data_IF_245862487388
#
_entry.id   IF_245862487388
#
_cell.length_a   1.000
_cell.length_b   1.000
_cell.length_c   1.000
_cell.angle_alpha   90.00
_cell.angle_beta   90.00
_cell.angle_gamma   90.00
#
_symmetry.space_group_name_H-M   'P 1'
#
loop_
_entity.id
_entity.type
_entity.pdbx_description
1 polymer ?
#
# COMPACT_ATOMS: atom_id res chain seq x y z
N UNK A 1 -24.74 -22.18 -35.49
CA UNK A 1 -24.02 -21.13 -34.04
C UNK A 1 -23.64 -21.49 -33.53
N UNK A 2 -21.99 -20.29 -33.32
CA UNK A 2 -21.66 -20.86 -32.94
C UNK A 2 -21.36 -20.42 -31.04
N UNK A 3 -21.74 -20.76 -30.18
CA UNK A 3 -21.71 -20.33 -28.47
C UNK A 3 -20.28 -19.85 -28.53
N UNK A 4 -20.23 -18.20 -28.45
CA UNK A 4 -19.48 -17.55 -28.17
C UNK A 4 -19.16 -17.61 -27.04
N UNK A 5 -17.93 -18.55 -26.54
CA UNK A 5 -17.86 -18.37 -25.23
C UNK A 5 -17.39 -16.91 -24.79
N UNK A 6 -18.19 -16.92 -23.46
CA UNK A 6 -18.32 -15.88 -22.76
C UNK A 6 -16.62 -16.07 -21.81
N UNK A 7 -15.78 -14.67 -22.32
CA UNK A 7 -14.78 -14.84 -21.37
C UNK A 7 -14.84 -14.99 -19.89
N UNK A 8 -14.16 -16.41 -19.67
CA UNK A 8 -14.68 -16.18 -18.09
C UNK A 8 -14.32 -15.36 -17.77
N UNK A 9 -14.99 -14.75 -16.14
CA UNK A 9 -14.95 -13.45 -15.36
C UNK A 9 -13.09 -13.22 -15.05
N UNK A 10 -12.57 -12.35 -15.16
CA UNK A 10 -11.16 -12.47 -14.80
C UNK A 10 -11.19 -12.90 -12.52
N UNK A 11 -9.89 -13.48 -12.54
CA UNK A 11 -9.88 -13.83 -11.37
C UNK A 11 -9.68 -12.65 -10.30
N UNK A 12 -10.09 -13.39 -8.87
CA UNK A 12 -10.25 -11.84 -8.01
C UNK A 12 -9.02 -11.34 -7.94
N UNK A 13 -8.12 -11.84 -7.77
CA UNK A 13 -6.86 -10.86 -7.74
C UNK A 13 -6.62 -9.93 -9.00
N UNK A 14 -6.65 -10.65 -10.35
CA UNK A 14 -6.38 -9.97 -10.90
C UNK A 14 -7.32 -8.37 -11.65
N UNK A 15 -8.81 -8.91 -10.91
CA UNK A 15 -9.37 -7.76 -11.06
C UNK A 15 -9.30 -6.30 -9.78
N UNK A 16 -8.65 -6.69 -8.71
CA UNK A 16 -7.82 -6.16 -7.66
C UNK A 16 -6.60 -5.37 -8.34
N UNK A 17 -6.30 -5.99 -9.23
CA UNK A 17 -4.74 -5.18 -9.87
C UNK A 17 -5.27 -3.78 -11.21
N UNK A 18 -6.55 -4.69 -11.93
CA UNK A 18 -7.07 -3.62 -12.74
C UNK A 18 -7.95 -2.53 -12.35
N UNK A 19 -8.03 -2.77 -10.66
CA UNK A 19 -8.86 -1.74 -10.29
C UNK A 19 -7.96 -0.63 -9.37
N UNK A 20 -6.35 -0.98 -9.54
CA UNK A 20 -5.61 -0.50 -8.70
C UNK A 20 -4.77 0.57 -10.08
N UNK A 21 -4.86 -0.08 -11.50
CA UNK A 21 -4.46 0.51 -12.32
C UNK A 21 -5.43 1.72 -12.99
N UNK A 22 -6.78 1.22 -12.57
CA UNK A 22 -7.66 2.08 -13.52
C UNK A 22 -8.03 3.36 -12.02
N UNK A 23 -7.43 3.33 -10.54
CA UNK A 23 -6.96 4.15 -9.80
C UNK A 23 -5.93 5.35 -10.35
N UNK A 24 -5.19 4.69 -10.92
CA UNK A 24 -3.81 5.35 -11.35
C UNK A 24 -3.65 5.65 -12.55
N UNK A 25 -5.28 5.60 -13.17
CA UNK A 25 -5.69 6.30 -14.77
C UNK A 25 -6.23 7.05 -14.48
N UNK A 26 -6.32 7.75 -12.55
CA UNK A 26 -7.42 8.81 -12.89
C UNK A 26 -8.98 8.32 -13.21
N UNK A 27 -9.41 7.28 -12.98
CA UNK A 27 -10.55 6.66 -13.29
C UNK A 27 -11.27 7.06 -12.66
N UNK A 28 -12.97 7.27 -12.79
CA UNK A 28 -13.82 7.54 -11.76
C UNK A 28 -14.34 6.45 -11.18
N UNK A 29 -14.33 6.46 -9.65
CA UNK A 29 -14.61 5.85 -8.68
C UNK A 29 -16.02 4.99 -8.78
N UNK A 30 -16.31 3.76 -9.47
CA UNK A 30 -17.82 3.29 -9.40
C UNK A 30 -17.55 1.92 -9.43
N UNK A 31 -18.25 1.09 -9.02
CA UNK A 31 -18.35 -0.24 -9.01
C UNK A 31 -18.74 -1.04 -10.52
N UNK A 32 -19.46 0.54 -10.90
CA UNK A 32 -20.19 -0.05 -12.33
C UNK A 32 -18.73 0.39 -13.50
N UNK A 33 -18.06 1.22 -13.33
CA UNK A 33 -17.06 1.42 -13.87
C UNK A 33 -15.75 0.51 -14.29
N UNK A 34 -15.50 0.09 -12.60
CA UNK A 34 -14.87 -0.81 -12.36
C UNK A 34 -14.71 -2.63 -13.41
N UNK A 35 -16.49 -2.57 -12.93
CA UNK A 35 -16.91 -4.12 -13.77
C UNK A 35 -16.59 -3.42 -15.13
N UNK A 36 -16.68 -2.47 -15.53
CA UNK A 36 -16.42 -2.76 -17.59
C UNK A 36 -14.89 -2.30 -17.62
N UNK A 37 -14.03 -1.76 -16.71
CA UNK A 37 -12.83 -1.58 -17.20
C UNK A 37 -12.53 -3.13 -17.14
N UNK A 38 -12.45 -4.16 -15.80
CA UNK A 38 -12.19 -5.12 -15.86
C UNK A 38 -13.12 -6.56 -16.74
N UNK A 39 -13.84 -5.91 -17.79
CA UNK A 39 -14.54 -6.82 -18.73
C UNK A 39 -15.42 -7.67 -18.23
N UNK A 40 -15.99 -7.33 -16.92
CA UNK A 40 -17.13 -8.25 -16.01
C UNK A 40 -18.25 -7.73 -15.77
N UNK A 41 -19.21 -7.96 -15.02
CA UNK A 41 -20.37 -7.57 -14.40
C UNK A 41 -20.65 -6.76 -12.84
N UNK A 42 -21.21 -5.57 -12.49
CA UNK A 42 -21.13 -5.54 -11.10
C UNK A 42 -21.60 -5.85 -10.45
N UNK A 43 -22.31 -7.56 -10.88
CA UNK A 43 -22.60 -8.41 -9.71
C UNK A 43 -21.34 -9.15 -9.60
N UNK A 44 -20.32 -9.50 -10.54
CA UNK A 44 -19.54 -10.18 -10.00
C UNK A 44 -18.49 -9.03 -8.96
N UNK A 45 -18.43 -8.07 -8.86
CA UNK A 45 -18.07 -7.38 -7.93
C UNK A 45 -18.12 -7.25 -6.67
N UNK A 46 -19.91 -7.38 -6.20
CA UNK A 46 -20.65 -7.29 -5.13
C UNK A 46 -20.43 -9.08 -4.76
N UNK A 47 -20.41 -9.99 -5.34
CA UNK A 47 -20.46 -11.55 -5.15
C UNK A 47 -18.77 -11.87 -4.66
N UNK A 48 -17.97 -10.89 -4.85
CA UNK A 48 -16.34 -11.61 -4.59
C UNK A 48 -15.73 -10.68 -3.91
N UNK A 49 -16.28 -9.05 -3.26
CA UNK A 49 -15.60 -8.47 -2.53
C UNK A 49 -16.57 -7.60 -1.62
N UNK A 50 -18.48 -8.30 -1.41
CA UNK A 50 -18.98 -7.78 -1.49
C UNK A 50 -19.16 -5.89 -1.21
N UNK A 51 -19.12 -5.29 -1.84
CA UNK A 51 -19.32 -4.44 -2.77
C UNK A 51 -18.02 -3.33 -2.50
N UNK A 52 -18.14 -2.06 -2.40
CA UNK A 52 -17.22 -1.22 -2.33
C UNK A 52 -16.27 -1.51 -1.34
N UNK A 53 -16.77 -1.58 -0.03
CA UNK A 53 -15.87 -1.81 1.11
C UNK A 53 -15.00 -3.07 0.98
N UNK A 54 -15.04 -3.82 0.61
CA UNK A 54 -14.11 -5.58 0.47
C UNK A 54 -13.49 -5.16 -0.65
N UNK A 55 -13.81 -4.56 -1.98
CA UNK A 55 -12.91 -4.23 -2.61
C UNK A 55 -11.43 -3.26 -2.15
N UNK A 56 -12.48 -2.05 -2.06
CA UNK A 56 -11.24 -1.25 -0.99
C UNK A 56 -10.36 -2.10 0.26
N UNK A 57 -10.85 -2.71 0.82
CA UNK A 57 -10.00 -4.10 1.74
C UNK A 57 -9.23 -4.84 1.21
N UNK A 58 -9.49 -4.88 -0.28
CA UNK A 58 -8.87 -6.04 -0.57
C UNK A 58 -7.44 -5.25 -1.38
N UNK A 59 -7.41 -4.00 -2.10
CA UNK A 59 -6.38 -3.23 -2.35
C UNK A 59 -5.32 -2.74 -0.88
N UNK A 60 -5.81 -2.31 0.09
CA UNK A 60 -5.34 -2.09 0.90
C UNK A 60 -4.21 -3.50 1.36
N UNK A 61 -5.10 -4.85 1.20
CA UNK A 61 -4.34 -6.08 2.23
C UNK A 61 -3.08 -6.29 0.58
N UNK A 62 -3.48 -6.07 -0.23
CA UNK A 62 -2.51 -6.41 -1.65
C UNK A 62 -0.97 -6.07 -1.53
N UNK A 63 -1.42 -4.08 -1.14
CA UNK A 63 0.03 -3.48 -1.00
C UNK A 63 0.91 -3.26 0.53
N UNK A 64 -0.37 -3.83 0.92
CA UNK A 64 0.28 -4.22 2.22
C UNK A 64 1.22 -4.99 2.43
N UNK A 65 0.64 -6.58 1.78
CA UNK A 65 1.16 -8.17 1.75
C UNK A 65 2.74 -7.42 0.35
N UNK A 66 2.97 -7.20 -0.38
CA UNK A 66 3.87 -6.13 -1.18
C UNK A 66 4.75 -5.22 -0.19
N UNK A 67 4.18 -4.46 0.64
CA UNK A 67 5.19 -3.65 1.79
C UNK A 67 5.60 -4.29 2.43
N UNK A 68 5.08 -5.56 3.25
CA UNK A 68 5.39 -6.50 4.15
C UNK A 68 6.68 -7.05 3.42
N UNK A 69 6.51 -7.80 2.19
CA UNK A 69 7.91 -8.48 1.25
C UNK A 69 9.04 -7.72 1.28
N UNK A 70 8.68 -6.41 0.81
CA UNK A 70 9.94 -5.44 0.81
C UNK A 70 10.58 -5.32 1.42
N UNK A 71 9.93 -4.97 3.04
CA UNK A 71 10.14 -4.99 4.50
C UNK A 71 11.52 -5.94 4.51
N UNK A 72 11.30 -7.26 4.43
CA UNK A 72 11.85 -8.50 4.84
C UNK A 72 13.28 -8.73 3.91
N UNK A 73 13.11 -7.61 2.59
CA UNK A 73 14.25 -7.63 1.96
C UNK A 73 15.39 -6.65 1.98
N UNK A 74 15.15 -5.77 3.03
CA UNK A 74 15.60 -4.27 3.32
C UNK A 74 17.31 -4.75 4.25
N UNK A 75 18.28 -4.19 4.37
CA UNK A 75 18.88 -3.95 5.21
C UNK A 75 18.29 -3.61 6.22
N UNK A 76 19.20 -4.26 7.30
CA UNK A 76 18.05 -3.95 8.74
C UNK A 76 19.17 -2.44 9.08
N UNK A 77 19.38 -1.42 8.70
CA UNK A 77 19.23 0.54 9.04
C UNK A 77 18.05 1.18 9.20
N UNK A 78 18.54 1.96 9.69
CA UNK A 78 17.34 3.45 9.69
C UNK A 78 17.29 3.78 8.67
N UNK A 79 18.32 4.31 7.63
CA UNK A 79 18.37 4.52 6.17
C UNK A 79 17.98 3.72 5.46
N UNK A 80 17.73 2.57 5.70
CA UNK A 80 17.11 1.51 4.28
C UNK A 80 15.39 1.88 5.06
N UNK A 81 15.14 1.84 6.02
CA UNK A 81 14.05 2.09 6.46
C UNK A 81 13.45 3.16 6.08
N UNK A 82 14.35 4.47 6.30
CA UNK A 82 13.64 5.68 6.70
C UNK A 82 13.54 5.93 4.76
N UNK A 83 14.27 5.85 4.08
CA UNK A 83 14.32 5.95 2.22
C UNK A 83 13.23 4.76 2.19
N UNK A 84 12.97 3.53 2.41
CA UNK A 84 11.91 2.66 2.13
C UNK A 84 10.40 3.81 2.23
N UNK A 85 10.38 4.10 3.12
CA UNK A 85 8.79 4.49 3.61
C UNK A 85 8.69 6.34 2.39
N UNK A 86 9.87 6.70 2.12
CA UNK A 86 9.61 7.84 1.22
C UNK A 86 9.65 7.31 0.00
N UNK A 87 10.06 6.12 -0.42
CA UNK A 87 10.05 5.70 -2.37
C UNK A 87 8.66 5.54 -2.15
N UNK A 88 8.04 4.24 -1.02
CA UNK A 88 6.92 3.78 -1.12
C UNK A 88 5.52 4.78 -0.51
N UNK A 89 5.50 5.91 -0.06
CA UNK A 89 4.76 7.33 0.16
C UNK A 89 4.78 7.93 -1.78
N UNK A 90 5.34 8.16 -2.39
CA UNK A 90 5.74 8.34 -3.75
C UNK A 90 4.98 7.92 -4.87
N UNK A 91 5.65 6.34 -4.85
CA UNK A 91 5.51 5.58 -5.75
C UNK A 91 3.61 5.16 -5.44
N UNK A 92 2.60 5.45 -4.11
CA UNK A 92 1.82 4.65 -4.29
C UNK A 92 0.93 6.13 -3.52
N UNK A 93 1.46 7.62 -3.85
CA UNK A 93 0.71 8.28 -3.73
C UNK A 93 -0.51 8.95 -4.17
N UNK A 94 -0.95 8.18 -5.17
CA UNK A 94 -2.32 8.26 -5.74
C UNK A 94 -3.35 7.18 -4.83
N UNK A 95 -2.42 6.57 -4.53
CA UNK A 95 -3.58 5.16 -4.32
C UNK A 95 -3.66 5.67 -2.65
N UNK A 96 -2.71 6.36 -1.52
CA UNK A 96 -3.00 6.45 -0.28
C UNK A 96 -3.68 7.56 -0.37
N UNK A 97 -3.63 8.68 -1.23
CA UNK A 97 -5.05 9.83 -1.21
C UNK A 97 -6.03 9.08 -1.44
N UNK A 98 -6.40 7.98 -2.51
CA UNK A 98 -7.64 7.45 -2.76
C UNK A 98 -8.20 6.72 -1.59
N UNK A 99 -7.54 6.02 -0.78
CA UNK A 99 -7.87 5.11 0.31
C UNK A 99 -7.68 6.15 1.81
N UNK A 100 -7.52 7.23 1.49
CA UNK A 100 -7.43 8.38 2.22
C UNK A 100 -8.94 8.70 2.39
N UNK A 101 -9.54 9.20 1.24
CA UNK A 101 -10.73 9.72 0.68
C UNK A 101 -11.78 8.36 0.89
N UNK A 102 -11.75 7.30 1.12
CA UNK A 102 -12.39 6.29 1.94
C UNK A 102 -12.23 5.91 2.82
N UNK A 103 -11.52 6.59 3.93
CA UNK A 103 -11.53 7.10 5.42
C UNK A 103 -10.51 5.93 5.74
N UNK A 104 -9.70 5.24 4.91
CA UNK A 104 -8.95 4.60 5.67
C UNK A 104 -7.69 4.98 6.22
N UNK A 105 -7.58 6.07 6.46
CA UNK A 105 -6.36 6.78 6.75
C UNK A 105 -4.84 6.91 5.73
N UNK A 106 -4.17 7.87 6.00
CA UNK A 106 -3.12 8.03 5.35
C UNK A 106 -1.70 6.93 5.26
N UNK A 107 -2.12 6.08 6.18
CA UNK A 107 -1.37 4.62 6.07
C UNK A 107 -1.90 3.21 6.33
N UNK A 108 -2.96 2.88 5.82
CA UNK A 108 -3.46 1.77 6.04
C UNK A 108 -3.22 0.65 6.58
N UNK A 109 -1.80 0.38 5.60
CA UNK A 109 -1.61 -0.83 4.96
C UNK A 109 -0.57 -1.66 6.98
N UNK A 110 -0.51 -0.66 7.80
CA UNK A 110 0.26 -1.38 9.13
C UNK A 110 -0.18 -2.28 9.70
N UNK A 111 -1.16 -2.98 9.16
CA UNK A 111 -2.00 -4.76 9.92
C UNK A 111 -1.27 -5.44 8.99
N UNK A 112 -0.55 -5.19 7.80
CA UNK A 112 -0.58 -6.31 6.96
C UNK A 112 0.84 -6.39 7.73
N UNK A 113 1.75 -5.25 7.75
CA UNK A 113 3.21 -4.64 7.50
C UNK A 113 3.36 -5.41 8.99
N UNK A 114 2.76 -5.48 9.71
CA UNK A 114 3.10 -5.51 11.77
C UNK A 114 3.77 -7.05 11.63
N UNK A 115 3.60 -8.07 11.62
CA UNK A 115 4.56 -9.48 11.42
C UNK A 115 5.80 -9.21 10.53
N UNK A 116 5.96 -8.70 9.66
CA UNK A 116 7.24 -8.64 8.69
C UNK A 116 8.12 -7.49 9.48
N UNK A 117 7.50 -6.51 10.47
CA UNK A 117 8.12 -5.26 10.63
C UNK A 117 8.72 -6.23 12.32
N UNK A 118 8.14 -7.07 12.72
CA UNK A 118 8.41 -7.71 14.01
C UNK A 118 10.09 -8.53 13.52
N UNK A 119 9.63 -9.30 12.81
CA UNK A 119 10.73 -10.18 12.05
C UNK A 119 11.70 -9.83 11.93
N UNK A 120 12.09 -8.38 11.44
CA UNK A 120 12.98 -7.82 10.79
C UNK A 120 14.19 -7.71 12.31
N UNK A 121 13.89 -7.78 13.22
CA UNK A 121 14.76 -7.14 14.42
C UNK A 121 15.32 -8.60 15.26
N UNK A 122 15.00 -9.53 14.93
CA UNK A 122 15.45 -10.83 15.98
C UNK A 122 14.78 -10.53 17.36
N UNK A 123 13.57 -10.31 17.32
CA UNK A 123 12.87 -9.82 18.55
C UNK A 123 13.08 -9.21 19.60
N UNK A 124 14.35 -7.67 19.08
CA UNK A 124 14.90 -6.73 19.38
C UNK A 124 13.93 -5.59 19.76
N UNK A 125 12.88 -5.31 20.65
CA UNK A 125 12.29 -4.56 20.69
C UNK A 125 12.64 -3.08 21.01
N UNK A 126 13.90 -3.10 21.33
CA UNK A 126 14.79 -1.60 21.24
C UNK A 126 14.55 -1.07 19.83
N UNK A 127 14.98 -1.78 18.77
CA UNK A 127 15.53 -1.44 17.20
C UNK A 127 14.21 -1.56 17.11
N UNK A 128 13.16 -2.52 17.20
CA UNK A 128 11.74 -2.26 16.88
C UNK A 128 11.09 -1.14 17.48
N UNK A 129 11.22 -0.66 18.24
CA UNK A 129 10.31 0.57 18.79
C UNK A 129 11.71 1.64 18.27
N UNK A 130 12.79 2.13 18.08
CA UNK A 130 13.06 2.89 17.09
C UNK A 130 12.84 3.03 15.75
N UNK A 131 13.23 1.81 15.25
CA UNK A 131 12.43 2.61 13.72
C UNK A 131 11.34 2.27 13.46
N UNK A 132 10.52 1.95 14.33
CA UNK A 132 8.84 2.38 14.17
C UNK A 132 8.90 3.20 14.33
N UNK A 133 9.39 4.20 15.46
CA UNK A 133 9.29 6.32 15.61
C UNK A 133 9.65 6.53 14.60
N UNK A 134 10.96 6.08 14.02
CA UNK A 134 11.10 6.71 12.52
C UNK A 134 10.51 6.55 11.38
N UNK A 135 9.87 5.36 11.22
CA UNK A 135 8.70 5.08 10.01
C UNK A 135 8.27 5.68 10.29
N UNK A 136 7.15 6.05 11.33
CA UNK A 136 6.08 7.07 11.86
C UNK A 136 5.95 8.66 11.83
N UNK A 137 7.21 8.67 11.93
CA UNK A 137 8.05 10.30 11.68
C UNK A 137 7.73 10.57 10.58
N UNK A 138 8.58 9.46 9.29
CA UNK A 138 8.50 9.97 7.76
C UNK A 138 7.44 10.02 7.34
N UNK A 139 5.89 8.94 7.58
CA UNK A 139 5.23 9.05 7.06
C UNK A 139 4.01 10.21 7.73
N UNK A 140 4.17 10.60 9.10
CA UNK A 140 3.78 11.69 9.70
C UNK A 140 3.97 12.92 8.40
N UNK A 141 5.42 13.02 8.26
CA UNK A 141 5.71 14.49 7.90
C UNK A 141 5.07 14.32 6.45
N UNK A 142 5.43 13.11 5.65
CA UNK A 142 4.81 13.13 4.56
C UNK A 142 3.69 13.12 4.20
N UNK A 143 2.50 12.38 5.02
CA UNK A 143 1.02 13.04 4.61
C UNK A 143 0.66 14.76 5.15
N UNK A 144 1.18 15.42 5.73
CA UNK A 144 1.39 16.50 6.37
C UNK A 144 2.05 17.33 5.21
N UNK A 145 2.29 17.18 3.84
CA UNK A 145 3.24 17.87 3.21
C UNK A 145 4.35 18.69 3.65
N UNK A 146 4.92 18.41 4.97
CA UNK A 146 6.27 18.77 5.83
C UNK A 146 6.95 19.02 4.83
N UNK A 147 7.88 20.16 4.43
CA UNK A 147 9.02 20.76 3.60
C UNK A 147 10.18 20.30 4.90
N UNK A 148 11.03 19.41 4.30
CA UNK A 148 12.05 18.87 4.96
C UNK A 148 12.85 18.53 4.74
N UNK A 149 14.26 18.60 5.03
CA UNK A 149 15.85 18.03 4.42
C UNK A 149 15.89 16.25 4.53
N UNK A 150 14.93 15.53 4.00
CA UNK A 150 15.69 14.14 4.32
C UNK A 150 16.65 13.74 4.09
N UNK A 151 17.59 13.96 3.63
CA UNK A 151 18.95 13.86 3.93
C UNK A 151 19.98 14.65 4.90
N UNK A 152 19.68 15.46 5.36
CA UNK A 152 19.94 16.13 6.49
C UNK A 152 19.18 15.04 7.67
N UNK A 153 18.40 14.93 7.37
CA UNK A 153 17.47 13.67 8.50
C UNK A 153 18.43 12.96 9.36
N UNK A 154 18.47 11.85 7.39
CA UNK A 154 19.07 10.49 7.58
C UNK A 154 20.54 10.92 8.19
N UNK A 155 21.36 11.61 7.52
CA UNK A 155 22.45 12.07 8.59
C UNK A 155 23.08 12.20 9.68
N UNK A 156 21.74 13.08 10.49
CA UNK A 156 21.89 13.32 11.63
C UNK A 156 21.68 12.05 12.53
N UNK A 157 20.54 10.67 11.93
CA UNK A 157 20.35 9.42 12.78
C UNK A 157 21.33 8.61 12.63
N UNK A 158 21.78 8.67 11.77
CA UNK A 158 23.01 7.60 11.30
C UNK A 158 24.82 8.30 11.98
N UNK A 159 24.99 9.46 12.14
CA UNK A 159 25.78 10.20 12.84
C UNK A 159 26.72 9.42 13.90
N UNK A 160 25.95 8.62 14.86
CA UNK A 160 27.01 7.73 16.01
C UNK A 160 26.66 6.27 15.38
N UNK A 161 26.60 5.70 14.47
CA UNK A 161 26.68 4.22 14.22
C UNK A 161 27.84 3.59 13.04
N UNK A 162 29.14 4.87 13.36
CA UNK A 162 29.76 4.58 12.73
C UNK A 162 31.28 4.05 13.12
#
# INVERSE_FOLDING_TARGET
MLKVRKNAAPTKDAMIEMSIQYILDGGEWSLRKLASHCGTTTKVFYTRFDGEYGLVDSIVKLIGEKKAKQYRELDQTIESFYRFEIDFFYEYSTIIQFLESKGRGGNPFMLYVRDAYMSLFDNDTNKMIFAGTVMLGVQSMLSKDIDVDHDLIVNYMTKGLA
#
